data_IF_457495809904
#
_entry.id   IF_457495809904
#
_cell.length_a   1.000
_cell.length_b   1.000
_cell.length_c   1.000
_cell.angle_alpha   90.00
_cell.angle_beta   90.00
_cell.angle_gamma   90.00
#
_symmetry.space_group_name_H-M   'P 1'
#
loop_
_entity.id
_entity.type
_entity.pdbx_description
1 polymer ?
#
# COMPACT_ATOMS: atom_id res chain seq x y z
N UNK A 1 -34.21 27.99 19.52
CA UNK A 1 -33.51 27.96 19.35
C UNK A 1 -32.96 27.28 18.87
N UNK A 2 -33.03 27.61 18.58
CA UNK A 2 -32.62 26.52 18.67
C UNK A 2 -32.25 26.14 17.90
N UNK A 3 -32.11 25.78 18.17
CA UNK A 3 -31.67 25.68 17.35
C UNK A 3 -30.75 25.30 17.08
N UNK A 4 -30.53 25.12 17.04
CA UNK A 4 -29.68 24.47 16.63
C UNK A 4 -29.26 23.62 16.27
N UNK A 5 -29.64 23.68 16.59
CA UNK A 5 -28.96 23.42 16.05
C UNK A 5 -28.61 22.16 16.16
N UNK A 6 -28.79 22.40 16.17
CA UNK A 6 -27.83 22.06 15.89
C UNK A 6 -27.66 21.37 15.14
N UNK A 7 -27.52 21.24 15.05
CA UNK A 7 -26.96 21.11 14.79
C UNK A 7 -26.26 20.53 14.24
N UNK A 8 -26.24 20.87 14.97
CA UNK A 8 -25.22 19.84 14.47
C UNK A 8 -24.74 19.29 14.50
N UNK A 9 -24.91 19.12 14.15
CA UNK A 9 -24.42 18.77 14.10
C UNK A 9 -23.92 17.69 13.39
N UNK A 10 -23.92 17.84 13.54
CA UNK A 10 -23.36 16.97 12.61
C UNK A 10 -22.39 16.36 12.48
N UNK A 11 -22.13 16.43 12.55
CA UNK A 11 -21.40 16.45 12.11
C UNK A 11 -20.82 15.43 11.91
N UNK A 12 -20.69 15.73 12.30
CA UNK A 12 -19.88 15.15 11.89
C UNK A 12 -19.47 14.47 11.86
N UNK A 13 -19.88 14.33 11.08
CA UNK A 13 -19.36 13.20 11.35
C UNK A 13 -18.66 12.39 10.38
N UNK A 14 -18.41 13.17 10.53
CA UNK A 14 -17.95 12.93 9.82
C UNK A 14 -16.66 12.37 9.35
N UNK A 15 -16.83 12.38 10.29
CA UNK A 15 -15.56 11.90 10.07
C UNK A 15 -15.01 11.38 9.76
N UNK A 16 -15.09 10.81 10.34
CA UNK A 16 -14.74 9.89 9.93
C UNK A 16 -14.12 8.92 9.18
N UNK A 17 -14.17 8.93 8.54
CA UNK A 17 -13.88 8.59 8.07
C UNK A 17 -12.88 7.90 7.37
N UNK A 18 -12.60 7.72 7.43
CA UNK A 18 -11.80 7.55 7.51
C UNK A 18 -11.33 7.00 6.07
N UNK A 19 -10.20 6.35 6.68
CA UNK A 19 -9.68 5.39 5.94
C UNK A 19 -10.04 4.88 4.88
N UNK A 20 -10.42 4.42 4.70
CA UNK A 20 -10.44 3.48 3.24
C UNK A 20 -9.55 2.24 3.15
N UNK A 21 -9.32 2.28 3.78
CA UNK A 21 -8.59 1.28 3.15
C UNK A 21 -8.60 0.43 2.20
N UNK A 22 -9.93 0.38 2.58
CA UNK A 22 -9.89 -0.39 1.49
C UNK A 22 -9.40 0.13 0.50
N UNK A 23 -9.33 0.31 0.29
CA UNK A 23 -9.08 0.72 -0.78
C UNK A 23 -8.53 -0.75 -1.44
N UNK A 24 -9.00 -0.62 -2.62
CA UNK A 24 -9.00 -1.65 -2.98
C UNK A 24 -7.11 -1.68 -3.83
N UNK A 25 -6.32 -2.71 -3.41
CA UNK A 25 -5.08 -2.25 -3.53
C UNK A 25 -4.85 -2.72 -5.24
N UNK A 26 -3.71 -1.96 -5.81
CA UNK A 26 -2.97 -1.98 -6.93
C UNK A 26 -2.65 -3.20 -7.23
N UNK A 27 -3.01 -3.89 -7.96
CA UNK A 27 -2.47 -5.74 -8.46
C UNK A 27 -2.15 -5.34 -9.80
N UNK A 28 -1.14 -5.82 -9.82
CA UNK A 28 -0.46 -6.19 -11.82
C UNK A 28 0.03 -7.60 -11.88
N UNK A 29 0.42 -8.19 -12.57
CA UNK A 29 1.14 -9.30 -12.90
C UNK A 29 2.39 -8.85 -12.35
N UNK A 30 3.04 -9.47 -11.89
CA UNK A 30 4.59 -9.74 -11.17
C UNK A 30 5.48 -8.77 -12.09
N UNK A 31 5.82 -9.07 -13.05
CA UNK A 31 6.64 -8.55 -14.22
C UNK A 31 6.45 -6.94 -14.66
N UNK A 32 5.33 -6.55 -14.81
CA UNK A 32 4.36 -5.41 -15.20
C UNK A 32 4.83 -4.64 -13.55
N UNK A 33 4.51 -5.14 -12.44
CA UNK A 33 4.59 -4.31 -11.36
C UNK A 33 6.04 -4.41 -11.09
N UNK A 34 6.67 -5.07 -11.00
CA UNK A 34 8.20 -4.49 -10.80
C UNK A 34 8.98 -4.14 -11.39
N UNK A 35 8.51 -3.63 -13.27
CA UNK A 35 8.59 -2.72 -14.31
C UNK A 35 8.41 -1.39 -13.63
N UNK A 36 7.49 -1.72 -13.11
CA UNK A 36 6.73 -0.11 -12.78
C UNK A 36 7.42 0.61 -11.81
N UNK A 37 7.81 -0.28 -10.45
CA UNK A 37 9.12 -0.06 -9.17
C UNK A 37 10.21 0.24 -9.63
N UNK A 38 10.95 -0.32 -10.34
CA UNK A 38 11.63 -0.06 -11.12
C UNK A 38 11.97 1.90 -12.42
N UNK A 39 11.33 1.73 -13.34
CA UNK A 39 11.07 2.65 -13.78
C UNK A 39 10.59 4.28 -13.43
N UNK A 40 9.58 3.61 -12.97
CA UNK A 40 8.77 5.12 -11.88
C UNK A 40 9.64 5.03 -10.38
N UNK A 41 9.91 4.30 -9.74
CA UNK A 41 10.29 4.55 -8.41
C UNK A 41 11.52 4.64 -7.94
N UNK A 42 12.27 3.84 -8.99
CA UNK A 42 13.66 3.43 -8.76
C UNK A 42 13.60 2.06 -7.41
N UNK A 43 12.86 1.72 -7.56
CA UNK A 43 13.15 0.65 -6.60
C UNK A 43 12.89 -0.93 -6.74
N UNK A 44 13.98 -1.55 -6.08
CA UNK A 44 14.64 -3.01 -6.38
C UNK A 44 13.85 -4.06 -5.24
N UNK A 45 13.95 -5.44 -5.91
CA UNK A 45 14.17 -6.10 -4.36
C UNK A 45 14.63 -5.96 -3.74
N UNK A 46 14.81 -5.87 -2.35
CA UNK A 46 15.61 -5.98 -0.95
C UNK A 46 15.48 -7.45 -0.25
N UNK A 47 14.10 -7.34 -0.12
CA UNK A 47 13.88 -9.02 0.58
C UNK A 47 12.99 -9.93 0.09
N UNK A 48 12.71 -11.19 0.41
CA UNK A 48 11.61 -12.18 -0.10
C UNK A 48 11.11 -12.66 1.20
N UNK A 49 9.91 -13.14 1.69
CA UNK A 49 9.68 -13.63 2.76
C UNK A 49 8.28 -14.80 1.83
N UNK A 50 8.38 -16.29 2.44
CA UNK A 50 7.67 -16.82 2.37
C UNK A 50 6.60 -17.03 2.89
N UNK A 51 5.42 -16.64 2.74
CA UNK A 51 3.69 -16.54 3.28
C UNK A 51 3.30 -17.82 2.74
N UNK A 52 3.64 -19.40 3.22
CA UNK A 52 3.33 -20.50 3.16
C UNK A 52 1.62 -20.81 2.92
N UNK A 53 1.24 -21.54 1.85
CA UNK A 53 -0.45 -21.67 0.91
C UNK A 53 -0.55 -19.89 0.53
N UNK A 54 0.13 -18.83 0.46
CA UNK A 54 -0.30 -17.52 -0.16
C UNK A 54 0.07 -16.93 -1.09
N UNK A 55 2.21 -17.73 -1.24
CA UNK A 55 2.91 -16.89 -2.14
C UNK A 55 3.91 -16.43 -1.13
N UNK A 56 4.63 -15.01 -1.57
CA UNK A 56 5.66 -14.47 -1.21
C UNK A 56 5.21 -12.98 -1.01
N UNK A 57 5.96 -12.62 0.40
CA UNK A 57 5.93 -11.07 0.55
C UNK A 57 7.28 -10.17 0.11
N UNK A 58 7.32 -9.52 -0.69
CA UNK A 58 8.10 -8.71 -1.24
C UNK A 58 8.67 -7.52 -0.72
N UNK A 59 9.54 -6.99 -0.50
CA UNK A 59 10.40 -5.62 -0.07
C UNK A 59 11.36 -4.99 -1.19
N UNK A 60 10.64 -3.77 -2.25
CA UNK A 60 11.57 -3.04 -3.06
C UNK A 60 11.79 -1.93 -2.35
N UNK A 61 12.97 -1.51 -2.62
CA UNK A 61 13.51 -0.14 -2.01
C UNK A 61 14.13 0.66 -2.83
N UNK A 62 14.19 1.59 -2.76
CA UNK A 62 14.84 2.63 -3.76
C UNK A 62 16.03 3.33 -2.66
N UNK A 63 17.11 3.06 -3.05
CA UNK A 63 18.22 3.57 -1.71
C UNK A 63 18.49 4.46 -2.28
N UNK A 64 18.48 5.46 -3.14
CA UNK A 64 18.81 6.78 -3.43
C UNK A 64 17.48 7.39 -3.08
N UNK A 65 16.28 7.25 -3.32
CA UNK A 65 14.74 7.63 -2.42
C UNK A 65 14.19 7.36 -1.70
N UNK A 66 14.94 6.69 -0.79
CA UNK A 66 14.36 6.11 0.76
C UNK A 66 12.94 5.57 0.42
N UNK A 67 12.44 5.42 -0.91
CA UNK A 67 11.15 5.10 -0.64
C UNK A 67 11.45 3.27 -0.64
N UNK A 68 9.72 3.00 -0.19
CA UNK A 68 9.98 1.66 -0.36
C UNK A 68 8.69 0.77 -0.62
N UNK A 69 8.19 -0.34 -0.86
CA UNK A 69 7.27 -1.11 -1.49
C UNK A 69 6.93 -2.55 -0.76
N UNK A 70 5.99 -2.86 -0.37
CA UNK A 70 5.94 -4.17 0.04
C UNK A 70 4.59 -4.93 -1.15
N UNK A 71 4.95 -5.96 -1.25
CA UNK A 71 4.36 -6.96 -2.43
C UNK A 71 4.34 -7.72 -1.76
N UNK A 72 2.40 -8.21 -2.22
CA UNK A 72 2.35 -9.86 -2.08
C UNK A 72 2.20 -10.25 -3.42
N UNK A 73 2.54 -11.46 -3.61
CA UNK A 73 2.40 -12.15 -5.19
C UNK A 73 1.90 -13.59 -4.69
N UNK A 74 0.78 -13.85 -5.29
CA UNK A 74 0.59 -14.84 -5.26
C UNK A 74 1.28 -16.16 -6.06
N UNK A 75 0.82 -17.42 -6.01
CA UNK A 75 1.62 -18.31 -6.93
C UNK A 75 1.22 -18.29 -8.40
N UNK A 76 -0.03 -17.36 -8.62
CA UNK A 76 -0.09 -16.76 -10.43
C UNK A 76 0.62 -15.81 -10.83
N UNK A 77 1.74 -15.53 -10.34
CA UNK A 77 2.47 -14.24 -10.23
C UNK A 77 1.33 -13.26 -10.22
N UNK A 78 0.73 -12.86 -9.35
CA UNK A 78 -0.29 -11.54 -9.56
C UNK A 78 0.00 -10.60 -8.36
N UNK A 79 0.93 -9.48 -7.98
CA UNK A 79 1.39 -8.79 -7.30
C UNK A 79 0.50 -7.91 -7.14
N UNK A 80 0.17 -7.86 -5.18
CA UNK A 80 -0.59 -6.76 -5.07
C UNK A 80 0.12 -5.72 -4.26
N UNK A 81 0.09 -4.39 -4.25
CA UNK A 81 0.98 -3.74 -2.92
C UNK A 81 0.27 -3.48 -1.77
N UNK A 82 0.39 -3.91 -0.85
CA UNK A 82 0.20 -3.87 0.42
C UNK A 82 0.42 -3.02 1.02
N UNK A 83 1.66 -2.25 1.13
CA UNK A 83 1.99 -0.40 1.73
C UNK A 83 3.18 0.32 0.93
N UNK A 84 3.11 0.95 1.22
CA UNK A 84 4.65 1.81 1.22
C UNK A 84 4.42 2.84 1.78
N UNK A 85 6.26 3.73 1.74
CA UNK A 85 6.67 4.23 2.37
C UNK A 85 7.96 5.28 1.96
N UNK A 86 8.45 5.99 2.70
CA UNK A 86 9.77 6.72 2.81
C UNK A 86 10.06 6.83 4.43
N UNK A 87 11.97 7.18 3.71
CA UNK A 87 12.28 7.29 5.30
C UNK A 87 12.82 5.99 5.53
N UNK A 88 12.34 5.18 6.37
CA UNK A 88 12.63 4.31 6.76
C UNK A 88 12.41 3.11 6.39
N UNK A 89 13.24 1.96 5.92
CA UNK A 89 13.30 1.15 5.31
C UNK A 89 12.36 -0.18 6.43
N UNK A 90 11.04 -0.82 5.86
CA UNK A 90 11.10 -1.91 6.56
C UNK A 90 12.08 -2.99 6.83
N UNK A 91 11.80 -3.31 7.76
CA UNK A 91 12.87 -4.63 8.87
C UNK A 91 12.49 -5.61 8.05
#
# INVERSE_FOLDING_TARGET
MKRFLLLLLPILILAIAPVSPAQAAVCLDRSRMLDTLITEYGEQLAEVREIKGTGILEFHVSKSDGTWTALLTDYEQWSCVLATGEGLVPP
#
